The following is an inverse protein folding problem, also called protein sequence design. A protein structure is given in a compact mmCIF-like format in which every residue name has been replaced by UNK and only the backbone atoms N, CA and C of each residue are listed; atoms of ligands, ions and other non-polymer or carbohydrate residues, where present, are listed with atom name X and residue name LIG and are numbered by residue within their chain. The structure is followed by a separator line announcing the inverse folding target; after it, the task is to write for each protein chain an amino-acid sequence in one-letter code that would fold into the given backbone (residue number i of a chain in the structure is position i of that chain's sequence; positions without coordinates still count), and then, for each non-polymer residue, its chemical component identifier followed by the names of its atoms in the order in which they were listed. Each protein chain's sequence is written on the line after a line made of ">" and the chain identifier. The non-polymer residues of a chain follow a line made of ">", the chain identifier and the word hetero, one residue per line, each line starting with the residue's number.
data_IF_117664878920
#
_entry.id   IF_117664878920
#
_cell.length_a   1.000
_cell.length_b   1.000
_cell.length_c   1.000
_cell.angle_alpha   90.00
_cell.angle_beta   90.00
_cell.angle_gamma   90.00
#
_symmetry.space_group_name_H-M   'P 1'
#
loop_
_entity.id
_entity.type
_entity.pdbx_description
1 polymer ?
#
# COMPACT_ATOMS: atom_id res chain seq x y z
N UNK A 1 -16.45 -23.76 2.47
CA UNK A 1 -16.03 -21.89 2.12
C UNK A 1 -16.51 -21.21 3.45
N UNK A 2 -15.56 -20.56 4.17
CA UNK A 2 -16.33 -19.77 4.74
C UNK A 2 -16.83 -18.40 4.49
N UNK A 3 -17.60 -18.31 4.65
CA UNK A 3 -18.33 -16.81 4.28
C UNK A 3 -17.60 -15.69 4.98
N UNK A 4 -16.67 -15.10 4.64
CA UNK A 4 -16.54 -13.49 5.15
C UNK A 4 -17.15 -12.59 5.02
N UNK A 5 -18.86 -12.07 6.04
CA UNK A 5 -19.34 -10.83 5.38
C UNK A 5 -18.50 -9.77 5.21
N UNK A 6 -18.88 -9.21 4.25
CA UNK A 6 -18.27 -7.91 3.63
C UNK A 6 -17.86 -6.91 4.79
N UNK A 7 -16.98 -6.06 4.19
CA UNK A 7 -16.53 -4.99 5.49
C UNK A 7 -16.89 -3.69 5.33
N UNK A 8 -18.11 -3.33 6.20
CA UNK A 8 -18.38 -1.73 5.68
C UNK A 8 -17.39 -0.76 5.77
N UNK A 9 -17.10 -0.13 5.00
CA UNK A 9 -16.15 1.37 5.09
C UNK A 9 -16.69 2.01 5.87
N UNK A 10 -15.91 2.56 6.88
CA UNK A 10 -16.84 4.35 7.51
C UNK A 10 -15.50 4.96 7.30
N UNK A 11 -15.47 6.02 7.53
CA UNK A 11 -15.31 7.26 7.64
C UNK A 11 -14.28 7.26 8.36
N UNK A 12 -14.39 6.58 10.47
CA UNK A 12 -13.51 6.35 11.27
C UNK A 12 -12.42 5.68 10.72
N UNK A 13 -12.59 4.49 9.99
CA UNK A 13 -11.58 3.63 9.44
C UNK A 13 -10.67 4.47 8.50
N UNK A 14 -11.28 5.20 7.89
CA UNK A 14 -10.01 6.14 6.85
C UNK A 14 -9.20 6.78 7.60
N UNK A 15 -9.69 7.61 9.18
CA UNK A 15 -9.33 8.70 9.85
C UNK A 15 -8.31 7.98 10.93
N UNK A 16 -8.53 6.42 11.08
CA UNK A 16 -7.52 5.52 11.81
C UNK A 16 -6.68 5.08 10.85
N UNK A 17 -6.98 4.86 9.89
CA UNK A 17 -5.30 4.64 8.89
C UNK A 17 -4.38 5.60 8.57
N UNK A 18 -4.74 6.96 8.67
CA UNK A 18 -4.65 7.80 7.92
C UNK A 18 -3.50 8.31 9.28
N UNK A 19 -4.37 8.09 10.25
CA UNK A 19 -3.43 8.38 11.60
C UNK A 19 -2.12 7.56 11.91
N UNK A 20 -2.57 6.37 11.29
CA UNK A 20 -1.56 4.62 11.48
C UNK A 20 -0.17 4.88 10.43
N UNK A 21 -0.92 5.58 9.33
CA UNK A 21 0.27 5.36 8.28
C UNK A 21 1.04 6.43 7.94
N UNK A 22 -0.03 7.99 8.67
CA UNK A 22 0.67 8.99 8.48
C UNK A 22 -0.01 9.92 7.64
N UNK A 23 -0.45 9.09 6.31
CA UNK A 23 -1.44 9.49 5.22
C UNK A 23 -2.68 10.50 5.50
N UNK A 24 -2.13 11.74 5.64
CA UNK A 24 -2.94 12.38 5.93
C UNK A 24 -4.11 13.11 4.72
N UNK A 25 -3.69 12.94 3.29
CA UNK A 25 -4.13 13.13 1.68
C UNK A 25 -5.42 13.26 1.71
N UNK A 26 -6.05 14.65 1.78
CA UNK A 26 -7.48 15.31 1.70
C UNK A 26 -8.57 14.31 1.06
N UNK A 27 -8.14 13.71 0.43
CA UNK A 27 -8.90 12.70 -0.48
C UNK A 27 -9.42 11.58 0.40
N UNK A 28 -8.75 11.11 1.58
CA UNK A 28 -9.03 10.23 2.19
C UNK A 28 -9.92 10.42 3.21
N UNK A 29 -9.22 11.83 4.29
CA UNK A 29 -9.60 12.34 5.12
C UNK A 29 -10.95 13.44 5.29
N UNK A 30 -10.87 14.68 4.18
CA UNK A 30 -11.61 15.67 4.42
C UNK A 30 -12.59 15.24 3.27
N UNK A 31 -14.12 15.35 3.69
CA UNK A 31 -15.24 15.32 2.79
C UNK A 31 -15.65 16.19 1.83
N UNK A 32 -14.97 17.84 2.71
CA UNK A 32 -15.38 18.99 1.36
C UNK A 32 -14.05 18.99 0.38
N UNK A 33 -13.03 18.58 0.37
CA UNK A 33 -11.74 18.21 -0.63
C UNK A 33 -12.33 17.17 -1.24
N UNK A 34 -13.06 16.18 -0.94
CA UNK A 34 -12.83 15.07 -1.55
C UNK A 34 -14.31 15.41 -2.82
N UNK A 35 -15.37 16.19 -2.12
CA UNK A 35 -16.47 16.73 -2.92
C UNK A 35 -15.89 17.55 -4.00
N UNK A 36 -14.70 18.20 -4.13
CA UNK A 36 -14.30 19.14 -5.37
C UNK A 36 -13.34 18.37 -6.25
N UNK A 37 -13.46 17.48 -5.73
CA UNK A 37 -12.70 16.08 -6.89
C UNK A 37 -13.33 15.45 -8.17
N UNK A 38 -12.73 14.51 -8.51
CA UNK A 38 -13.16 13.47 -9.35
C UNK A 38 -14.27 12.43 -8.51
N UNK A 39 -13.14 12.13 -7.81
CA UNK A 39 -14.16 11.36 -6.73
C UNK A 39 -15.15 11.76 -6.04
N UNK A 40 -15.68 12.89 -5.76
CA UNK A 40 -17.21 13.33 -5.36
C UNK A 40 -16.98 12.84 -4.08
N UNK A 41 -16.54 12.21 -3.08
CA UNK A 41 -16.33 11.54 -1.74
C UNK A 41 -15.22 11.08 -1.47
N UNK A 42 -14.89 11.08 0.40
CA UNK A 42 -13.70 10.60 0.52
C UNK A 42 -13.64 9.01 0.42
N UNK A 43 -12.60 8.67 0.04
CA UNK A 43 -12.17 7.17 -0.83
C UNK A 43 -11.02 6.61 0.36
N UNK A 44 -11.09 5.21 0.20
CA UNK A 44 -10.18 4.41 1.14
C UNK A 44 -8.80 4.62 0.64
N UNK A 45 -7.99 4.45 1.57
CA UNK A 45 -6.37 4.07 1.16
C UNK A 45 -6.45 2.94 0.53
N UNK A 46 -5.28 3.43 -0.72
CA UNK A 46 -5.01 2.08 -1.07
C UNK A 46 -4.61 1.09 0.09
N UNK A 47 -3.90 1.63 0.70
CA UNK A 47 -2.70 0.21 1.55
C UNK A 47 -3.50 -0.27 2.49
N UNK A 48 -5.06 0.61 2.60
CA UNK A 48 -5.91 0.36 4.27
C UNK A 48 -6.12 -1.46 3.29
N UNK A 49 -6.90 -0.99 2.24
CA UNK A 49 -7.33 -1.96 1.46
C UNK A 49 -6.34 -3.04 0.94
N UNK A 50 -5.35 -3.02 0.74
CA UNK A 50 -4.12 -3.68 0.90
C UNK A 50 -3.93 -4.91 2.17
N UNK A 51 -4.24 -3.91 3.23
CA UNK A 51 -4.44 -4.13 4.63
C UNK A 51 -5.78 -5.54 4.72
N UNK A 52 -6.76 -5.22 4.41
CA UNK A 52 -7.83 -6.01 4.44
C UNK A 52 -7.85 -7.29 3.49
N UNK A 53 -7.13 -7.07 2.35
CA UNK A 53 -6.76 -8.02 1.75
C UNK A 53 -5.40 -9.14 2.45
N UNK A 54 -4.61 -8.17 2.77
CA UNK A 54 -3.56 -9.49 3.65
C UNK A 54 -4.50 -10.39 5.11
N UNK A 55 -5.35 -9.48 5.66
CA UNK A 55 -6.41 -10.18 6.69
C UNK A 55 -6.96 -11.65 6.14
N UNK A 56 -7.39 -10.99 4.86
CA UNK A 56 -8.58 -12.22 4.45
C UNK A 56 -7.44 -13.72 3.95
N UNK A 57 -6.81 -12.96 2.74
CA UNK A 57 -5.76 -13.95 2.41
C UNK A 57 -5.28 -14.81 3.26
N UNK A 58 -4.66 -14.27 4.69
CA UNK A 58 -3.98 -15.06 5.98
C UNK A 58 -5.53 -15.90 6.35
N UNK A 59 -6.41 -15.83 6.32
CA UNK A 59 -7.95 -17.12 6.86
C UNK A 59 -8.18 -18.02 5.93
N UNK A 60 -7.53 -17.76 4.38
CA UNK A 60 -7.75 -18.40 3.64
C UNK A 60 -6.55 -19.81 3.38
N UNK A 61 -5.40 -18.61 3.75
CA UNK A 61 -3.56 -19.81 3.75
C UNK A 61 -4.07 -21.26 4.31
N UNK A 62 -3.30 -22.36 4.27
CA UNK A 62 -3.00 -23.82 4.54
C UNK A 62 -2.21 -23.45 6.23
N UNK A 63 -1.36 -22.54 6.42
CA UNK A 63 -0.80 -22.27 7.56
C UNK A 63 -0.08 -20.55 7.08
N UNK A 64 0.73 -20.12 7.98
CA UNK A 64 1.26 -19.04 8.43
C UNK A 64 2.13 -18.55 7.36
N UNK A 65 1.73 -17.83 6.39
CA UNK A 65 3.22 -16.93 5.60
C UNK A 65 3.53 -15.30 5.76
N UNK A 66 4.80 -15.13 5.01
CA UNK A 66 4.90 -13.78 5.02
C UNK A 66 4.50 -13.21 3.77
N UNK A 67 3.21 -12.23 3.49
CA UNK A 67 3.28 -11.77 2.25
C UNK A 67 4.96 -11.27 1.56
N UNK A 68 5.62 -11.03 0.89
CA UNK A 68 6.68 -10.93 0.02
C UNK A 68 6.86 -10.01 -1.11
N UNK A 69 5.33 -10.08 -1.50
CA UNK A 69 5.28 -9.19 -2.99
C UNK A 69 3.87 -8.90 -3.17
N UNK A 70 3.69 -7.69 -3.91
CA UNK A 70 2.37 -7.39 -3.91
C UNK A 70 2.27 -6.55 -5.15
N UNK A 71 1.37 -6.34 -6.22
CA UNK A 71 1.10 -5.86 -7.19
C UNK A 71 -0.57 -5.52 -7.31
N UNK A 72 -0.79 -4.21 -7.30
CA UNK A 72 -2.34 -3.82 -7.34
C UNK A 72 -2.23 -2.78 -8.13
N UNK A 73 -3.55 -2.80 -8.60
CA UNK A 73 -4.19 -1.85 -9.70
C UNK A 73 -5.48 -1.09 -8.41
N UNK A 74 -5.85 0.23 -9.20
CA UNK A 74 -6.76 0.81 -8.32
C UNK A 74 -8.31 1.28 -9.09
N UNK A 75 -8.39 0.51 -9.77
CA UNK A 75 -9.49 0.62 -11.46
C UNK A 75 -10.52 1.62 -10.85
N UNK A 76 -10.93 1.79 -9.69
CA UNK A 76 -12.36 1.92 -9.34
C UNK A 76 -12.24 2.37 -7.40
N UNK A 77 -12.58 3.73 -7.22
CA UNK A 77 -12.00 3.77 -6.00
C UNK A 77 -13.18 3.02 -4.97
N UNK A 78 -13.04 2.62 -3.91
CA UNK A 78 -14.18 2.09 -2.88
C UNK A 78 -14.20 3.51 -2.01
N UNK A 79 -15.35 3.66 -1.78
CA UNK A 79 -15.72 4.67 -0.94
C UNK A 79 -16.33 4.65 0.55
N UNK A 80 -16.02 5.74 1.41
CA UNK A 80 -17.32 5.73 2.84
C UNK A 80 -18.49 5.32 2.40
N UNK A 81 -19.01 4.23 3.49
CA UNK A 81 -20.14 3.64 3.16
C UNK A 81 -20.00 2.59 2.57
N UNK A 82 -18.96 1.79 1.71
CA UNK A 82 -18.98 1.15 1.02
C UNK A 82 -18.90 -0.10 1.65
N UNK A 83 -19.77 -1.76 1.25
CA UNK A 83 -18.92 -2.92 1.50
C UNK A 83 -17.99 -3.55 0.42
N UNK A 84 -16.78 -3.79 1.26
CA UNK A 84 -15.74 -4.02 0.46
C UNK A 84 -15.58 -6.08 0.79
N UNK A 85 -15.59 -7.04 -0.35
CA UNK A 85 -15.01 -8.73 -0.21
C UNK A 85 -13.88 -8.51 -0.96
N UNK A 86 -13.17 -10.00 -0.60
CA UNK A 86 -11.95 -9.71 -0.80
C UNK A 86 -11.98 -11.35 -2.06
N UNK A 87 -11.29 -11.55 -2.74
CA UNK A 87 -11.11 -12.59 -3.49
C UNK A 87 -10.05 -13.06 -3.78
N UNK A 88 -9.79 -14.29 -3.74
CA UNK A 88 -8.13 -14.99 -3.76
C UNK A 88 -8.10 -16.04 -5.29
N UNK A 89 -7.60 -16.12 -5.71
CA UNK A 89 -7.46 -17.37 -6.85
C UNK A 89 -6.40 -17.58 -6.96
N UNK A 90 -5.65 -19.39 -6.25
CA UNK A 90 -4.60 -19.67 -6.22
C UNK A 90 -3.31 -19.64 -7.65
N UNK A 91 -2.50 -19.11 -7.81
CA UNK A 91 -1.68 -19.18 -9.23
C UNK A 91 -0.24 -19.98 -8.40
N UNK A 92 -0.15 -20.64 -10.29
CA UNK A 92 1.59 -21.77 -9.83
C UNK A 92 2.15 -20.74 -9.21
N UNK A 93 3.38 -21.14 -8.35
CA UNK A 93 3.99 -20.53 -7.82
C UNK A 93 5.33 -21.25 -7.93
N UNK A 94 6.95 -21.25 -7.61
CA UNK A 94 7.72 -21.50 -6.76
C UNK A 94 7.81 -22.43 -5.53
N UNK A 95 8.29 -23.61 -5.38
CA UNK A 95 8.94 -24.03 -4.35
C UNK A 95 8.76 -22.98 -3.35
N UNK A 96 8.28 -23.11 -1.96
CA UNK A 96 8.40 -22.64 -0.61
C UNK A 96 7.60 -21.12 -0.81
N UNK A 97 7.12 -21.02 -1.95
CA UNK A 97 6.13 -19.58 -2.34
C UNK A 97 4.49 -20.45 -2.73
N UNK A 98 3.64 -19.38 -2.28
CA UNK A 98 1.96 -19.41 -2.83
C UNK A 98 2.26 -18.33 -3.32
N UNK A 99 1.36 -18.26 -4.42
CA UNK A 99 0.95 -16.93 -5.52
C UNK A 99 -0.27 -17.10 -5.48
N UNK A 100 -0.71 -15.97 -5.63
CA UNK A 100 -2.64 -15.21 -5.46
C UNK A 100 -2.81 -14.21 -6.65
N UNK A 101 -4.13 -14.37 -7.72
CA UNK A 101 -4.70 -13.40 -7.81
C UNK A 101 -5.57 -13.15 -6.95
N UNK A 102 -5.40 -11.14 -6.73
CA UNK A 102 -6.46 -11.14 -5.41
C UNK A 102 -7.11 -10.03 -6.01
N UNK A 103 -8.23 -9.74 -5.61
CA UNK A 103 -9.07 -8.98 -6.06
C UNK A 103 -9.91 -8.25 -4.78
N UNK A 104 -10.48 -7.04 -4.67
CA UNK A 104 -11.41 -6.33 -3.58
C UNK A 104 -12.46 -5.90 -4.52
N UNK A 105 -13.65 -5.98 -4.59
CA UNK A 105 -14.74 -5.84 -5.18
C UNK A 105 -15.55 -4.74 -3.84
N UNK A 106 -16.16 -3.51 -4.16
CA UNK A 106 -17.14 -2.93 -3.62
C UNK A 106 -18.61 -2.88 -3.92
N UNK A 107 -19.80 -3.32 -2.98
CA UNK A 107 -21.06 -3.25 -3.47
C UNK A 107 -21.59 -1.78 -2.64
N UNK A 108 -21.91 -0.72 -3.74
CA UNK A 108 -22.65 0.33 -2.82
C UNK A 108 -24.23 0.09 -3.04
N UNK A 109 -24.66 -0.18 -1.30
CA UNK A 109 -25.45 -0.47 -1.36
C UNK A 109 -26.44 -1.34 -2.06
N UNK A 110 -27.46 -1.56 -1.89
CA UNK A 110 -28.54 -2.58 -2.41
C UNK A 110 -28.69 -1.81 -4.24
N UNK A 111 -28.86 -2.98 -5.18
CA UNK A 111 -29.07 -2.25 -6.43
C UNK A 111 -27.47 -1.68 -7.35
N UNK A 112 -26.69 -1.94 -6.63
CA UNK A 112 -25.62 -1.25 -7.70
C UNK A 112 -24.87 -2.69 -7.61
N UNK A 113 -24.02 -2.83 -9.15
CA UNK A 113 -23.22 -3.77 -9.52
C UNK A 113 -22.09 -3.75 -8.88
N UNK A 114 -21.52 -4.90 -8.41
CA UNK A 114 -20.22 -4.95 -7.60
C UNK A 114 -19.35 -4.28 -8.35
N UNK A 115 -18.44 -3.39 -8.30
CA UNK A 115 -16.94 -2.96 -8.78
C UNK A 115 -15.76 -3.48 -8.38
N UNK A 116 -14.97 -3.38 -9.34
CA UNK A 116 -13.42 -4.17 -8.52
C UNK A 116 -12.45 -2.81 -8.02
N UNK A 117 -12.07 -2.66 -7.02
CA UNK A 117 -11.99 -1.36 -6.63
C UNK A 117 -10.29 -1.90 -6.52
N UNK A 118 -9.90 -2.92 -6.16
CA UNK A 118 -8.18 -3.10 -6.32
C UNK A 118 -8.23 -4.68 -6.80
N UNK A 119 -7.12 -4.69 -7.65
CA UNK A 119 -6.88 -6.62 -8.17
C UNK A 119 -5.55 -6.15 -8.46
N UNK A 120 -4.48 -7.27 -8.58
CA UNK A 120 -3.55 -8.06 -8.74
C UNK A 120 -2.95 -9.22 -8.37
N UNK A 121 -1.69 -9.34 -8.11
CA UNK A 121 -1.02 -10.65 -7.53
C UNK A 121 -0.31 -10.36 -6.59
N UNK A 122 -0.55 -11.30 -5.80
CA UNK A 122 0.39 -11.39 -4.19
C UNK A 122 0.97 -12.56 -4.28
N UNK A 123 2.49 -12.64 -3.21
CA UNK A 123 3.31 -13.81 -3.56
C UNK A 123 3.48 -13.94 -1.58
N UNK A 124 3.73 -14.88 -1.33
CA UNK A 124 3.30 -15.52 0.28
C UNK A 124 4.93 -16.09 0.08
N UNK A 125 5.66 -16.03 1.30
CA UNK A 125 6.85 -16.82 1.98
C UNK A 125 6.12 -17.59 3.06
N UNK A 126 6.03 -19.28 2.50
CA UNK A 126 5.01 -20.39 3.27
C UNK A 126 6.16 -20.11 4.53
N UNK A 127 7.59 -21.11 3.91
CA UNK A 127 8.29 -21.43 5.35
C UNK A 127 9.63 -19.83 5.82
N UNK A 128 8.37 -18.86 6.20
CA UNK A 128 9.24 -17.82 6.38
C UNK A 128 10.41 -17.76 7.25
N UNK A 129 11.63 -17.31 7.24
CA UNK A 129 12.58 -17.19 8.04
C UNK A 129 13.41 -15.76 7.42
N UNK A 130 14.38 -15.10 7.83
CA UNK A 130 14.94 -13.88 7.52
C UNK A 130 16.01 -14.59 5.81
N UNK A 131 16.67 -15.90 6.61
CA UNK A 131 17.29 -16.46 4.94
C UNK A 131 16.54 -16.52 4.12
N UNK A 132 15.18 -16.95 4.09
CA UNK A 132 13.98 -17.47 2.53
C UNK A 132 13.53 -16.13 2.21
N UNK A 133 14.05 -14.83 2.95
CA UNK A 133 13.17 -13.98 2.80
C UNK A 133 14.76 -12.80 2.28
N UNK A 134 15.83 -12.89 2.14
CA UNK A 134 16.67 -12.38 1.41
C UNK A 134 17.10 -13.42 0.39
N UNK A 135 17.00 -14.40 0.69
CA UNK A 135 17.24 -15.06 -1.30
C UNK A 135 15.93 -14.96 -1.99
N UNK A 136 14.60 -13.95 -1.79
CA UNK A 136 14.37 -13.71 -3.12
C UNK A 136 14.55 -12.69 -3.81
N UNK A 137 14.29 -12.67 -5.29
CA UNK A 137 15.01 -11.99 -6.35
C UNK A 137 15.64 -10.77 -5.80
N UNK A 138 16.08 -9.56 -6.21
CA UNK A 138 15.86 -8.74 -5.61
C UNK A 138 15.24 -7.90 -7.19
N UNK A 139 14.73 -6.81 -6.62
CA UNK A 139 13.95 -5.92 -7.67
C UNK A 139 15.28 -5.05 -7.92
N UNK A 140 15.05 -4.72 -9.44
CA UNK A 140 15.11 -3.33 -10.14
C UNK A 140 15.06 -2.34 -9.05
N UNK A 141 15.96 -1.58 -9.22
CA UNK A 141 15.75 0.19 -9.00
C UNK A 141 15.26 0.59 -10.80
N UNK A 142 13.70 1.17 -10.72
CA UNK A 142 13.26 1.72 -11.72
C UNK A 142 14.43 3.07 -12.48
N UNK A 143 14.76 2.64 -13.47
CA UNK A 143 15.50 3.74 -14.28
C UNK A 143 14.92 4.97 -14.26
N UNK A 144 14.84 6.09 -14.70
CA UNK A 144 14.33 7.12 -15.23
C UNK A 144 13.88 6.67 -16.44
N UNK A 145 12.60 7.08 -17.04
CA UNK A 145 11.87 6.71 -18.25
C UNK A 145 11.62 7.90 -18.85
N UNK A 146 11.46 7.64 -20.72
CA UNK A 146 11.28 8.73 -21.19
C UNK A 146 9.80 9.22 -21.32
N UNK A 147 9.71 10.59 -20.53
CA UNK A 147 8.67 11.21 -20.48
C UNK A 147 8.41 12.87 -20.71
N UNK A 148 7.23 13.26 -20.15
CA UNK A 148 7.30 15.00 -20.01
C UNK A 148 8.42 15.37 -19.69
N UNK A 149 8.90 16.95 -20.07
CA UNK A 149 9.65 17.48 -19.38
C UNK A 149 9.09 18.46 -17.50
N UNK A 150 7.56 18.72 -17.60
CA UNK A 150 6.66 19.48 -16.62
C UNK A 150 5.45 18.43 -16.32
N UNK A 151 4.82 18.57 -15.41
CA UNK A 151 2.90 18.29 -15.16
C UNK A 151 3.09 19.16 -13.70
N UNK A 152 2.20 19.71 -13.15
CA UNK A 152 1.49 20.93 -12.40
C UNK A 152 3.19 21.44 -11.53
N UNK A 153 4.60 21.76 -11.88
CA UNK A 153 5.24 22.10 -11.26
C UNK A 153 6.37 20.66 -10.81
N UNK A 154 6.04 19.67 -11.20
CA UNK A 154 6.84 18.58 -11.26
C UNK A 154 8.02 17.98 -12.26
N UNK A 155 8.95 17.75 -12.24
CA UNK A 155 9.82 17.33 -12.79
C UNK A 155 10.29 15.97 -12.61
N UNK A 156 10.97 15.24 -13.01
CA UNK A 156 11.71 14.19 -13.31
C UNK A 156 12.67 14.34 -12.44
N UNK A 157 12.92 13.04 -11.75
CA UNK A 157 13.90 13.38 -10.69
C UNK A 157 13.82 13.88 -9.08
N UNK A 158 12.99 14.55 -9.59
CA UNK A 158 12.36 15.16 -7.97
C UNK A 158 12.19 13.57 -7.03
N UNK A 159 12.68 13.98 -5.56
CA UNK A 159 12.23 13.24 -4.67
C UNK A 159 11.29 13.76 -3.37
N UNK A 160 11.18 12.89 -2.52
CA UNK A 160 10.81 13.05 -1.36
C UNK A 160 11.30 12.02 -0.16
N UNK A 161 11.13 12.46 1.17
CA UNK A 161 12.03 11.66 1.79
C UNK A 161 11.43 11.49 3.28
N UNK A 162 11.04 10.86 4.20
CA UNK A 162 10.31 10.73 4.91
C UNK A 162 10.91 9.54 6.08
N UNK A 163 11.25 9.54 7.62
CA UNK A 163 11.72 8.67 8.41
C UNK A 163 10.43 8.31 9.31
N UNK A 164 10.37 7.24 9.88
CA UNK A 164 9.54 6.80 11.24
C UNK A 164 10.41 5.00 11.64
N UNK A 165 10.29 5.55 13.08
CA UNK A 165 9.95 4.26 13.89
C UNK A 165 8.85 3.40 13.93
N UNK A 166 8.10 2.07 13.86
CA UNK A 166 6.85 1.39 14.17
C UNK A 166 7.31 1.23 15.49
N UNK A 167 6.58 1.17 16.35
CA UNK A 167 5.96 0.96 17.80
C UNK A 167 5.35 -0.56 17.90
N UNK A 168 5.15 -1.42 19.08
CA UNK A 168 4.06 -2.37 19.57
C UNK A 168 2.92 -2.01 19.50
N UNK A 169 2.80 -0.42 19.84
CA UNK A 169 1.13 0.35 20.01
C UNK A 169 0.97 0.65 18.24
N UNK A 170 1.46 0.47 17.39
CA UNK A 170 1.05 0.66 15.82
C UNK A 170 0.68 -0.55 15.22
N UNK A 171 1.54 -1.52 15.98
CA UNK A 171 1.04 -3.29 15.48
C UNK A 171 -0.29 -3.63 15.89
N UNK A 172 -0.39 -3.29 17.13
CA UNK A 172 -2.30 -3.35 18.15
C UNK A 172 -3.35 -2.79 17.46
N UNK A 173 -2.67 -1.13 17.07
CA UNK A 173 -3.86 -0.46 16.27
C UNK A 173 -3.86 -1.57 14.80
N UNK A 174 -3.22 -2.06 14.18
CA UNK A 174 -2.86 -2.28 12.94
C UNK A 174 -4.08 -3.30 12.77
N UNK A 175 -3.81 -4.27 13.85
CA UNK A 175 -4.29 -5.79 13.99
C UNK A 175 -5.91 -5.36 14.21
N UNK A 176 -5.77 -4.50 15.17
CA UNK A 176 -7.28 -3.91 15.17
C UNK A 176 -8.05 -3.14 14.91
N UNK A 177 -7.93 -2.61 13.70
CA UNK A 177 -8.53 -2.11 12.44
C UNK A 177 -8.81 -2.39 11.29
N UNK A 178 -7.32 -3.04 11.11
CA UNK A 178 -7.79 -4.54 9.59
C UNK A 178 -8.15 -5.96 10.34
N UNK A 179 -8.11 -6.33 11.61
CA UNK A 179 -8.01 -8.13 11.69
C UNK A 179 -6.99 -8.56 11.18
N UNK A 180 -5.96 -8.05 10.52
CA UNK A 180 -5.04 -8.74 10.32
C UNK A 180 -4.11 -9.57 11.19
N UNK A 181 -4.24 -10.81 11.97
CA UNK A 181 -3.65 -11.33 12.92
C UNK A 181 -2.86 -12.43 12.84
N UNK A 182 -2.01 -12.31 11.30
CA UNK A 182 -0.69 -12.78 10.87
C UNK A 182 0.18 -12.79 12.05
N UNK A 183 0.47 -14.23 12.67
CA UNK A 183 1.61 -14.47 13.90
C UNK A 183 3.04 -13.81 13.34
N UNK A 184 3.46 -13.66 11.95
CA UNK A 184 4.49 -13.19 11.83
C UNK A 184 4.61 -11.53 12.63
N UNK A 185 3.31 -10.97 12.93
CA UNK A 185 3.67 -9.44 13.33
C UNK A 185 2.46 -9.27 14.48
N UNK A 186 2.04 -10.52 14.89
CA UNK A 186 0.99 -10.42 15.86
C UNK A 186 1.50 -11.43 17.45
N UNK A 187 2.92 -12.41 16.69
CA UNK A 187 2.91 -13.68 17.78
C UNK A 187 4.22 -13.37 17.99
N UNK A 188 4.98 -12.48 18.85
CA UNK A 188 6.14 -12.42 19.41
C UNK A 188 7.38 -13.60 18.90
N UNK A 189 6.59 -14.66 20.32
CA UNK A 189 7.12 -15.84 19.78
C UNK A 189 7.35 -16.58 18.89
N UNK A 190 6.06 -16.79 18.15
CA UNK A 190 5.94 -17.28 16.43
C UNK A 190 7.20 -16.80 15.80
N UNK A 191 7.25 -15.73 15.48
CA UNK A 191 8.06 -14.41 14.52
C UNK A 191 9.84 -15.17 14.88
N UNK A 192 10.18 -15.30 16.56
CA UNK A 192 11.31 -15.75 17.40
C UNK A 192 11.56 -17.14 16.78
N UNK A 193 10.52 -18.24 16.75
CA UNK A 193 10.47 -19.23 16.88
C UNK A 193 11.02 -19.62 14.95
N UNK A 194 10.79 -18.89 14.05
CA UNK A 194 11.11 -18.59 12.85
C UNK A 194 12.21 -18.00 12.51
N UNK A 195 12.96 -17.39 13.39
CA UNK A 195 14.54 -16.91 13.33
C UNK A 195 14.42 -15.19 13.23
N UNK A 196 13.36 -14.77 13.47
CA UNK A 196 13.56 -13.47 12.87
C UNK A 196 13.83 -13.14 14.77
N UNK A 197 13.77 -11.38 14.84
CA UNK A 197 14.19 -10.24 16.08
C UNK A 197 13.33 -10.27 17.19
N UNK A 198 12.06 -10.60 15.99
CA UNK A 198 10.79 -10.27 17.13
C UNK A 198 9.72 -10.33 16.07
N UNK A 199 8.70 -9.43 16.23
CA UNK A 199 7.74 -9.12 14.92
C UNK A 199 7.91 -8.29 14.10
N UNK A 200 8.03 -8.59 12.90
CA UNK A 200 7.77 -7.63 11.71
C UNK A 200 6.61 -6.99 10.84
N UNK A 201 7.21 -5.98 10.84
CA UNK A 201 6.11 -4.71 10.57
C UNK A 201 5.31 -5.16 9.17
N UNK A 202 4.31 -5.27 8.76
CA UNK A 202 3.33 -5.76 8.27
C UNK A 202 3.30 -4.89 6.61
N UNK A 203 3.65 -5.63 5.60
CA UNK A 203 4.32 -5.26 4.57
C UNK A 203 3.46 -4.11 3.89
N UNK A 204 1.70 -3.76 3.84
CA UNK A 204 0.74 -3.17 3.73
C UNK A 204 1.39 -1.80 4.82
N UNK A 205 1.65 -1.64 6.06
CA UNK A 205 1.71 -0.66 6.74
C UNK A 205 3.17 -0.15 6.36
N UNK A 206 4.33 -0.92 6.07
CA UNK A 206 5.45 -0.17 5.62
C UNK A 206 5.52 0.48 4.21
N UNK A 207 4.19 0.10 3.16
CA UNK A 207 4.01 0.78 2.11
C UNK A 207 3.24 1.68 2.17
N UNK A 208 2.22 2.40 3.60
CA UNK A 208 1.86 3.20 4.33
C UNK A 208 2.73 4.55 4.45
N UNK A 209 4.03 4.32 4.34
CA UNK A 209 5.19 5.58 4.64
C UNK A 209 5.35 6.03 2.99
N UNK A 210 5.35 5.04 1.89
CA UNK A 210 5.07 5.54 0.38
C UNK A 210 3.59 6.65 0.27
N UNK A 211 2.18 5.88 1.01
CA UNK A 211 1.07 6.64 0.51
C UNK A 211 0.92 8.02 1.54
N UNK A 212 1.93 7.92 2.58
CA UNK A 212 1.83 9.18 3.16
C UNK A 212 3.14 10.46 2.16
N UNK A 213 4.29 9.62 1.79
CA UNK A 213 4.89 10.64 0.61
C UNK A 213 4.27 11.33 -0.43
N UNK A 214 3.60 10.17 -1.02
CA UNK A 214 2.75 10.98 -1.96
C UNK A 214 1.55 11.79 -2.04
N UNK A 215 0.97 11.20 -0.62
CA UNK A 215 -0.44 11.82 -0.69
C UNK A 215 -0.40 13.45 0.04
N UNK A 216 1.09 13.31 0.67
CA UNK A 216 1.40 14.42 1.56
C UNK A 216 2.43 16.01 0.75
N UNK A 217 3.30 14.80 0.41
CA UNK A 217 4.72 15.52 -0.28
C UNK A 217 5.08 15.68 -1.76
N UNK A 218 5.11 14.27 -2.17
CA UNK A 218 5.78 14.64 -3.33
C UNK A 218 5.08 13.30 -4.29
N UNK A 219 3.54 13.55 -5.45
CA UNK A 219 3.42 15.07 -5.92
C UNK A 219 2.89 15.99 -4.85
N UNK A 220 2.36 15.29 -3.99
CA UNK A 220 1.45 15.93 -2.72
C UNK A 220 -0.14 16.27 -2.42
N UNK A 221 -0.80 16.69 -2.09
CA UNK A 221 -2.18 16.90 -1.25
C UNK A 221 -3.34 16.49 -2.60
N UNK A 222 -4.08 15.35 -2.79
CA UNK A 222 -4.65 15.26 -4.22
C UNK A 222 -4.51 14.46 -4.81
N UNK A 223 -3.17 13.57 -4.43
CA UNK A 223 -2.69 12.94 -5.29
C UNK A 223 -3.34 11.07 -5.21
N UNK A 224 -3.87 10.31 -6.45
CA UNK A 224 -4.47 9.45 -6.32
C UNK A 224 -3.66 8.34 -6.91
N UNK A 225 -3.19 7.37 -5.66
CA UNK A 225 -2.35 6.06 -5.90
C UNK A 225 -3.35 4.99 -6.80
N UNK A 226 -2.90 5.01 -8.31
CA UNK A 226 -3.50 3.86 -9.61
C UNK A 226 -3.25 2.84 -9.32
N UNK A 227 -1.68 2.93 -9.26
CA UNK A 227 -1.19 1.48 -9.21
C UNK A 227 0.20 1.28 -8.74
N UNK A 228 0.32 0.04 -7.94
CA UNK A 228 1.67 -0.83 -7.16
C UNK A 228 2.25 -1.45 -7.46
N UNK A 229 3.28 -1.76 -7.29
CA UNK A 229 4.53 -3.37 -7.18
C UNK A 229 5.32 -2.72 -6.23
N UNK A 230 4.89 -3.65 -4.83
CA UNK A 230 6.15 -4.16 -3.65
C UNK A 230 6.74 -5.14 -3.59
N UNK A 231 8.06 -4.83 -3.21
CA UNK A 231 8.56 -6.33 -2.44
C UNK A 231 9.16 -6.02 -0.98
N UNK A 232 8.92 -6.90 -0.25
CA UNK A 232 9.57 -7.12 1.03
C UNK A 232 11.02 -7.82 0.48
N UNK A 233 11.96 -6.65 1.10
CA UNK A 233 13.40 -7.30 1.01
C UNK A 233 14.34 -7.51 1.71
N UNK A 234 13.97 -7.06 3.15
CA UNK A 234 14.13 -7.63 4.17
C UNK A 234 13.34 -7.19 5.45
N UNK A 235 13.26 -7.87 6.73
CA UNK A 235 12.12 -7.60 7.69
C UNK A 235 12.07 -6.37 8.15
N UNK A 236 11.34 -5.69 8.04
CA UNK A 236 11.42 -4.36 9.26
C UNK A 236 11.21 -4.36 10.99
N UNK A 237 12.29 -3.96 11.64
CA UNK A 237 11.98 -4.50 12.87
C UNK A 237 11.22 -3.34 13.89
N UNK A 238 10.28 -3.48 14.92
CA UNK A 238 10.11 -2.47 15.65
C UNK A 238 11.19 -1.58 16.63
N UNK A 239 10.78 -0.20 16.30
CA UNK A 239 11.36 1.07 17.50
C UNK A 239 12.97 1.15 16.22
N UNK A 240 12.89 0.36 15.37
CA UNK A 240 14.49 0.90 14.75
C UNK A 240 14.00 2.01 13.38
N UNK A 241 14.61 2.90 13.25
CA UNK A 241 14.43 4.14 12.36
C UNK A 241 14.40 3.32 10.66
N UNK A 242 13.84 3.69 9.95
CA UNK A 242 13.53 3.50 8.76
C UNK A 242 13.28 4.66 8.20
N UNK A 243 13.61 4.93 6.95
CA UNK A 243 13.86 6.30 5.62
C UNK A 243 12.94 5.82 4.54
N UNK A 244 11.56 6.11 4.41
CA UNK A 244 11.32 5.90 2.68
C UNK A 244 11.71 7.16 2.14
N UNK A 245 11.75 6.85 0.45
CA UNK A 245 11.99 7.56 -0.19
C UNK A 245 11.33 7.63 -1.57
N UNK A 246 10.67 8.43 -2.51
CA UNK A 246 9.96 8.48 -3.47
C UNK A 246 11.12 9.36 -4.42
N UNK A 247 10.72 9.00 -6.09
CA UNK A 247 11.62 9.97 -6.83
C UNK A 247 10.84 9.51 -8.18
N UNK A 248 10.68 10.56 -8.83
CA UNK A 248 9.45 11.08 -9.99
C UNK A 248 10.73 10.02 -10.88
N UNK A 249 10.25 9.36 -12.01
CA UNK A 249 10.71 8.31 -12.59
C UNK A 249 10.31 9.15 -14.21
N UNK A 250 9.02 8.90 -14.16
CA UNK A 250 8.24 9.40 -15.42
C UNK A 250 7.65 10.57 -15.12
N UNK A 251 6.92 11.58 -16.34
CA UNK A 251 5.81 12.36 -16.34
C UNK A 251 5.02 11.81 -17.65
N UNK A 252 3.80 11.78 -18.06
CA UNK A 252 2.76 11.71 -18.45
C UNK A 252 1.90 13.04 -18.45
N UNK A 253 1.54 13.55 -19.31
CA UNK A 253 1.06 15.03 -18.64
C UNK A 253 -0.19 14.97 -19.45
N UNK A 254 -1.11 13.77 -20.33
CA UNK A 254 -1.19 13.69 -21.01
C UNK A 254 -2.82 13.25 -20.66
N UNK A 255 -2.47 12.76 -19.07
CA UNK A 255 -3.10 11.86 -18.57
C UNK A 255 -3.53 12.13 -17.07
N UNK A 256 -2.77 13.17 -16.77
CA UNK A 256 -2.28 13.54 -15.28
C UNK A 256 -1.43 12.49 -14.43
N UNK A 257 -0.67 11.88 -15.45
CA UNK A 257 -0.30 10.40 -14.68
C UNK A 257 1.60 10.87 -14.11
N UNK A 258 1.88 9.93 -12.76
CA UNK A 258 3.30 9.99 -12.97
C UNK A 258 3.76 8.66 -12.47
N UNK A 259 4.99 8.54 -12.58
CA UNK A 259 5.45 7.10 -12.43
C UNK A 259 6.77 7.51 -11.07
N UNK A 260 6.31 6.58 -10.11
CA UNK A 260 7.89 6.82 -9.28
C UNK A 260 8.15 6.09 -9.06
N UNK A 261 9.57 5.58 -8.44
CA UNK A 261 10.67 4.02 -7.57
C UNK A 261 10.31 4.69 -6.43
N UNK A 262 10.04 3.75 -5.49
CA UNK A 262 9.87 4.23 -4.45
C UNK A 262 10.64 2.70 -3.24
N UNK A 263 11.22 3.11 -2.38
CA UNK A 263 12.17 2.44 -1.27
C UNK A 263 12.51 2.75 -0.13
N UNK A 264 11.71 1.52 1.29
CA UNK A 264 12.21 1.99 2.49
C UNK A 264 13.67 1.20 2.40
N UNK A 265 14.49 2.38 3.46
CA UNK A 265 15.65 1.51 3.99
C UNK A 265 16.22 1.67 5.38
N UNK A 266 16.54 0.66 6.16
CA UNK A 266 16.95 0.86 7.43
C UNK A 266 17.94 0.93 7.81
N UNK A 267 18.11 1.73 9.20
CA UNK A 267 19.48 2.74 9.27
C UNK A 267 21.08 1.78 9.10
N UNK A 268 20.82 0.91 8.98
CA UNK A 268 22.44 -0.07 8.75
C UNK A 268 22.26 -0.38 7.01
N UNK A 269 21.43 0.82 5.96
CA UNK A 269 21.33 0.96 4.79
C UNK A 269 20.77 -0.02 4.02
N UNK A 270 20.44 -1.22 4.63
CA UNK A 270 19.54 -2.26 3.76
C UNK A 270 18.08 -1.86 3.36
N UNK A 271 17.97 -2.59 2.61
CA UNK A 271 16.77 -2.31 1.51
C UNK A 271 15.32 -3.18 2.29
N UNK A 272 14.60 -2.79 2.87
CA UNK A 272 13.77 -3.14 3.61
C UNK A 272 12.07 -3.44 2.12
N UNK A 273 11.87 -2.45 1.85
CA UNK A 273 10.52 -2.35 0.67
C UNK A 273 11.40 -1.94 -0.44
N UNK A 274 11.27 -2.54 -1.66
CA UNK A 274 11.00 -1.76 -2.81
C UNK A 274 10.00 -1.82 -3.52
N UNK A 275 9.76 -0.61 -4.51
CA UNK A 275 8.12 -0.28 -4.92
C UNK A 275 8.51 0.80 -6.30
N UNK A 276 7.16 0.39 -6.92
CA UNK A 276 6.71 1.26 -7.91
C UNK A 276 5.46 1.61 -7.81
N UNK A 277 5.28 3.11 -8.13
CA UNK A 277 3.96 4.06 -7.98
C UNK A 277 3.62 4.18 -9.50
N UNK A 278 2.49 4.16 -9.92
CA UNK A 278 1.92 5.09 -10.84
C UNK A 278 0.34 5.96 -9.84
N UNK A 279 0.73 7.66 -9.81
CA UNK A 279 -0.45 8.02 -9.30
C UNK A 279 -0.90 9.30 -9.89
N UNK A 280 -2.10 9.74 -9.79
CA UNK A 280 -3.10 10.48 -10.98
C UNK A 280 -2.87 11.58 -9.67
N UNK A 281 -2.27 12.76 -10.19
CA UNK A 281 -2.19 14.46 -10.05
C UNK A 281 -3.07 15.40 -10.61
N UNK A 282 -4.17 14.80 -11.08
CA UNK A 282 -5.58 16.00 -11.03
C UNK A 282 -5.69 16.67 -10.35
N UNK A 283 -6.11 16.19 -9.08
CA UNK A 283 -6.54 16.41 -8.19
C UNK A 283 -5.70 17.08 -6.94
N UNK A 284 -4.31 17.27 -7.34
CA UNK A 284 -3.57 18.06 -6.67
C UNK A 284 -4.33 19.46 -6.31
N UNK A 285 -4.24 19.82 -4.53
CA UNK A 285 -4.13 21.06 -3.88
C UNK A 285 -3.70 21.81 -4.55
N UNK A 286 -2.42 21.90 -5.06
CA UNK A 286 -1.18 22.80 -5.50
C UNK A 286 -0.59 22.38 -7.02
N UNK A 287 -1.49 22.82 -7.69
CA UNK A 287 -0.90 22.90 -9.30
C UNK A 287 0.49 23.89 -9.54
N UNK A 288 1.06 24.65 -8.92
CA UNK A 288 1.79 25.74 -9.63
C UNK A 288 0.91 26.18 -10.45
N UNK A 289 2.13 27.50 -10.97
CA UNK A 289 1.62 28.33 -12.19
C UNK A 289 0.55 27.72 -13.31
N UNK A 290 1.02 26.32 -13.90
CA UNK A 290 0.77 25.65 -15.10
C UNK A 290 -1.13 25.82 -14.91
N UNK A 291 -1.96 26.35 -14.46
CA UNK A 291 -2.86 26.20 -14.92
C UNK A 291 -3.92 26.81 -15.51
N UNK A 292 -3.05 27.48 -16.63
CA UNK A 292 -3.64 28.64 -17.55
C UNK A 292 -2.85 28.10 -19.39
N UNK A 293 -3.91 27.14 -19.43
CA UNK A 293 -4.62 27.03 -20.46
C UNK A 293 -6.21 26.15 -20.91
#
# INVERSE_FOLDING_TARGET
>A
MHDNPPRVLSQRDFDRFAALSRDDNPIHCDPAFARGTHFGATVAHGMFLFSLLCAHSMRQLPGPALPVAQSLMFPAPAFVGDAVQVALSAQPAPAGLAAYATTVSSAAGPGHAPRVTAAGESRWLVDASPAALASQPAGADPAAQHGDAALYGLRPGQQAAAARAFTPADLDEYVALTGDANPFHADAGFARARGFAGPVVPLPLLAGMFSDLLGTRLPGRGTGWMKQSLRLCAPARLDEPLTARVRIVRLRADKDLVNLASVVTGADGRVVVQGESLVLVRNLADKGADRAA
#
